data_IF_052221078932
#
_entry.id   IF_052221078932
#
_cell.length_a   1.000
_cell.length_b   1.000
_cell.length_c   1.000
_cell.angle_alpha   90.00
_cell.angle_beta   90.00
_cell.angle_gamma   90.00
#
_symmetry.space_group_name_H-M   'P 1'
#
loop_
_entity.id
_entity.type
_entity.pdbx_description
1 polymer ?
#
# COMPACT_ATOMS: atom_id res chain seq x y z
N UNK A 1 53.00 -56.16 29.25
CA UNK A 1 53.59 -55.22 29.11
C UNK A 1 53.33 -54.97 27.22
N UNK A 2 53.05 -53.47 27.03
CA UNK A 2 52.87 -53.23 25.55
C UNK A 2 51.82 -53.40 24.50
N UNK A 3 50.84 -52.41 24.90
CA UNK A 3 49.71 -51.82 23.90
C UNK A 3 50.27 -51.88 22.41
N UNK A 4 48.49 -52.23 21.44
CA UNK A 4 48.50 -52.01 20.87
C UNK A 4 46.76 -51.58 20.04
N UNK A 5 46.90 -50.60 20.17
CA UNK A 5 46.08 -49.99 18.75
C UNK A 5 43.95 -50.55 18.52
N UNK A 6 43.44 -49.03 18.65
CA UNK A 6 42.73 -48.20 18.57
C UNK A 6 42.02 -49.01 16.32
N UNK A 7 40.77 -49.35 16.96
CA UNK A 7 39.98 -48.92 15.75
C UNK A 7 38.19 -48.36 16.27
N UNK A 8 37.91 -47.37 16.47
CA UNK A 8 36.87 -47.17 16.51
C UNK A 8 36.31 -46.49 15.19
N UNK A 9 35.00 -47.80 14.40
CA UNK A 9 34.02 -47.05 13.76
C UNK A 9 33.51 -46.06 13.65
N UNK A 10 33.56 -44.93 11.90
CA UNK A 10 32.05 -44.31 11.44
C UNK A 10 31.47 -43.90 12.90
N UNK A 11 31.00 -42.72 12.56
CA UNK A 11 30.61 -41.66 12.02
C UNK A 11 29.30 -41.17 11.44
N UNK A 12 28.45 -40.79 12.57
CA UNK A 12 27.24 -40.18 12.07
C UNK A 12 26.78 -38.77 13.14
N UNK A 13 27.40 -37.53 12.34
CA UNK A 13 27.53 -36.27 12.65
C UNK A 13 25.93 -36.01 11.73
N UNK A 14 24.90 -36.14 12.74
CA UNK A 14 23.57 -35.37 12.32
C UNK A 14 24.12 -33.75 12.30
N UNK A 15 24.15 -33.66 10.32
CA UNK A 15 24.07 -32.01 10.06
C UNK A 15 22.57 -31.26 10.46
N UNK A 16 22.70 -30.26 11.22
CA UNK A 16 21.78 -29.57 11.86
C UNK A 16 21.42 -28.57 10.79
N UNK A 17 20.73 -28.88 9.47
CA UNK A 17 20.46 -27.71 8.20
C UNK A 17 19.63 -26.65 9.57
N UNK A 18 20.39 -25.53 9.43
CA UNK A 18 19.92 -24.34 9.75
C UNK A 18 18.68 -23.77 8.34
N UNK A 19 17.63 -23.86 8.45
CA UNK A 19 16.61 -23.35 7.71
C UNK A 19 17.36 -21.77 8.35
N UNK A 20 18.15 -21.14 7.60
CA UNK A 20 17.63 -19.16 7.91
C UNK A 20 16.63 -18.59 7.01
N UNK A 21 15.00 -18.42 7.56
CA UNK A 21 14.32 -18.18 7.30
C UNK A 21 14.76 -16.45 6.94
N UNK A 22 15.00 -16.46 5.76
CA UNK A 22 14.95 -14.95 4.78
C UNK A 22 13.93 -14.23 5.25
N UNK A 23 14.18 -13.37 6.46
CA UNK A 23 13.84 -12.22 6.80
C UNK A 23 13.09 -11.18 5.72
N UNK A 24 12.45 -11.60 4.86
CA UNK A 24 12.03 -10.43 3.82
C UNK A 24 11.70 -9.27 4.69
N UNK A 25 12.39 -8.80 4.74
CA UNK A 25 12.38 -6.95 5.00
C UNK A 25 11.59 -6.32 3.38
N UNK A 26 10.77 -5.68 3.64
CA UNK A 26 10.70 -5.19 2.55
C UNK A 26 11.74 -3.94 2.39
N UNK A 27 12.77 -4.86 0.78
CA UNK A 27 13.49 -3.08 0.64
C UNK A 27 12.84 -2.19 -0.08
N UNK A 28 12.37 -1.32 0.62
CA UNK A 28 12.24 -0.33 0.03
C UNK A 28 13.46 0.67 -0.48
N UNK A 29 13.04 0.05 -1.93
CA UNK A 29 14.59 1.17 -2.77
C UNK A 29 13.40 2.31 -3.25
N UNK A 30 13.98 3.69 -2.24
CA UNK A 30 14.15 4.84 -3.09
C UNK A 30 15.36 5.39 -2.51
N UNK A 31 16.02 5.82 -4.08
CA UNK A 31 15.20 7.32 -4.86
C UNK A 31 15.32 6.69 -6.02
N UNK A 32 14.47 6.53 -7.32
CA UNK A 32 14.28 6.56 -8.83
C UNK A 32 13.84 7.72 -8.59
N UNK A 33 14.17 8.38 -9.36
CA UNK A 33 13.80 10.17 -9.70
C UNK A 33 13.19 9.66 -11.36
N UNK A 34 12.19 9.82 -11.92
CA UNK A 34 11.80 9.85 -13.58
C UNK A 34 11.03 10.71 -14.38
N UNK A 35 11.87 11.17 -14.86
CA UNK A 35 11.76 12.38 -16.26
C UNK A 35 10.95 11.80 -17.27
N UNK A 36 9.95 12.46 -17.37
CA UNK A 36 8.53 12.49 -18.32
C UNK A 36 7.85 13.56 -19.35
N UNK A 37 7.48 13.31 -20.47
CA UNK A 37 7.28 14.75 -21.16
C UNK A 37 5.79 14.14 -21.62
N UNK A 38 4.90 15.19 -21.30
CA UNK A 38 3.16 15.04 -21.00
C UNK A 38 2.57 16.05 -21.07
N UNK A 39 1.47 16.34 -21.76
CA UNK A 39 0.57 17.57 -21.23
C UNK A 39 1.35 18.67 -21.71
N UNK A 40 2.16 18.57 -22.52
CA UNK A 40 3.44 19.99 -23.14
C UNK A 40 4.11 20.36 -22.27
N UNK A 41 4.69 19.41 -21.53
CA UNK A 41 5.59 19.87 -20.42
C UNK A 41 6.18 18.60 -19.71
N UNK A 42 7.27 19.36 -19.09
CA UNK A 42 8.37 17.89 -18.72
C UNK A 42 7.79 17.81 -16.66
N UNK A 43 7.65 16.45 -16.80
CA UNK A 43 7.53 16.42 -15.56
C UNK A 43 8.53 15.61 -14.37
N UNK A 44 8.84 15.65 -13.22
CA UNK A 44 9.96 14.99 -12.17
C UNK A 44 8.65 13.92 -11.33
N UNK A 45 8.57 12.42 -12.15
CA UNK A 45 8.40 11.67 -10.60
C UNK A 45 9.53 11.25 -9.66
N UNK A 46 8.92 11.78 -8.63
CA UNK A 46 9.87 11.62 -7.44
C UNK A 46 9.38 10.41 -6.03
N UNK A 47 9.85 10.09 -4.94
CA UNK A 47 9.63 9.47 -4.28
C UNK A 47 8.45 7.99 -4.76
N UNK A 48 8.88 7.19 -5.39
CA UNK A 48 8.57 6.19 -5.99
C UNK A 48 8.58 4.84 -5.08
N UNK A 49 7.73 4.43 -4.98
CA UNK A 49 7.22 3.28 -4.16
C UNK A 49 6.47 2.37 -4.45
N UNK A 50 7.14 1.05 -4.52
CA UNK A 50 6.06 -0.24 -5.11
C UNK A 50 6.15 -1.11 -3.95
N UNK A 51 5.00 -1.50 -4.09
CA UNK A 51 4.22 -2.11 -2.64
C UNK A 51 3.52 -3.32 -3.02
N UNK A 52 3.47 -4.65 -2.85
CA UNK A 52 3.12 -5.80 -3.40
C UNK A 52 1.60 -6.14 -2.20
N UNK A 53 0.89 -6.27 -2.83
CA UNK A 53 -0.30 -6.64 -2.50
C UNK A 53 -1.14 -8.00 -2.82
N UNK A 54 -0.64 -9.07 -2.60
CA UNK A 54 -1.48 -10.20 -2.96
C UNK A 54 -1.36 -10.72 -4.57
N UNK A 55 0.11 -10.30 -4.70
CA UNK A 55 0.72 -10.47 -6.10
C UNK A 55 0.50 -9.51 -7.34
N UNK A 56 -0.21 -8.64 -6.61
CA UNK A 56 -0.35 -6.85 -7.47
C UNK A 56 0.29 -6.27 -6.65
N UNK A 57 0.44 -5.03 -7.91
CA UNK A 57 1.21 -3.81 -7.44
C UNK A 57 0.59 -2.86 -6.99
N UNK A 58 0.92 -1.94 -6.47
CA UNK A 58 0.25 -0.51 -5.98
C UNK A 58 1.99 0.24 -6.16
N UNK A 59 1.72 1.27 -7.11
CA UNK A 59 2.51 2.46 -6.95
C UNK A 59 2.33 3.74 -6.60
N UNK A 60 2.78 4.29 -5.69
CA UNK A 60 3.15 5.68 -4.94
C UNK A 60 3.94 6.16 -5.53
N UNK A 61 3.86 7.85 -5.95
CA UNK A 61 4.85 8.64 -6.70
C UNK A 61 4.24 10.04 -6.21
N UNK A 62 5.63 11.64 -5.99
CA UNK A 62 5.08 12.65 -6.20
C UNK A 62 5.71 12.59 -7.53
N UNK A 63 4.54 14.14 -8.02
CA UNK A 63 4.72 14.79 -9.24
C UNK A 63 5.05 15.99 -9.06
N UNK A 64 5.75 16.59 -10.04
CA UNK A 64 6.24 18.00 -9.90
C UNK A 64 6.92 18.30 -11.16
N UNK A 65 5.94 19.64 -11.40
CA UNK A 65 6.74 20.31 -12.60
C UNK A 65 7.77 20.48 -12.79
N UNK A 66 8.86 20.36 -13.87
CA UNK A 66 9.94 20.57 -14.05
C UNK A 66 10.44 21.51 -15.07
N UNK A 67 9.32 22.09 -16.01
CA UNK A 67 9.31 23.13 -17.18
C UNK A 67 7.88 23.45 -17.53
N UNK A 68 7.89 24.85 -17.71
CA UNK A 68 6.95 25.51 -17.51
C UNK A 68 5.73 25.06 -18.24
N UNK A 69 4.24 25.32 -18.10
CA UNK A 69 3.22 25.17 -18.76
C UNK A 69 2.67 26.28 -19.69
N UNK A 70 2.75 26.02 -20.49
CA UNK A 70 1.77 27.40 -21.64
C UNK A 70 -0.21 27.51 -21.23
N UNK A 71 -0.39 26.56 -20.50
CA UNK A 71 -1.63 26.47 -20.48
C UNK A 71 -2.63 25.98 -18.84
N UNK A 72 -3.54 26.75 -18.72
CA UNK A 72 -4.35 25.59 -17.87
C UNK A 72 -4.67 24.33 -18.18
N UNK A 73 -4.19 23.10 -17.30
CA UNK A 73 -4.42 22.00 -16.83
C UNK A 73 -5.46 21.27 -15.83
N UNK A 74 -6.65 20.59 -15.98
CA UNK A 74 -7.41 20.47 -15.38
C UNK A 74 -6.68 19.03 -14.47
N UNK A 75 -7.58 18.78 -12.70
CA UNK A 75 -6.47 17.70 -12.16
C UNK A 75 -7.00 16.24 -12.75
N UNK A 76 -8.19 16.07 -13.51
CA UNK A 76 -7.98 14.20 -13.85
C UNK A 76 -7.50 14.54 -15.63
N UNK A 77 -7.43 15.52 -16.10
CA UNK A 77 -5.73 15.42 -17.37
C UNK A 77 -4.50 15.28 -16.38
N UNK A 78 -4.18 15.60 -15.51
CA UNK A 78 -3.28 15.47 -15.09
C UNK A 78 -2.95 14.08 -14.29
N UNK A 79 -3.87 13.78 -13.86
CA UNK A 79 -3.61 12.27 -13.23
C UNK A 79 -4.04 11.01 -14.17
N UNK A 80 -4.50 11.20 -14.96
CA UNK A 80 -4.42 10.11 -15.92
C UNK A 80 -2.94 10.19 -17.04
N UNK A 81 -2.84 11.12 -17.24
CA UNK A 81 -1.51 10.93 -18.03
C UNK A 81 -0.61 10.99 -17.34
N UNK A 82 -0.07 11.47 -15.82
CA UNK A 82 0.44 10.75 -15.26
C UNK A 82 0.81 9.52 -14.80
N UNK A 83 -0.51 8.54 -14.44
CA UNK A 83 -0.82 7.26 -14.37
C UNK A 83 -0.30 6.82 -15.70
N UNK A 84 -1.06 6.98 -16.92
CA UNK A 84 -0.33 6.26 -18.01
C UNK A 84 1.27 6.29 -18.18
N UNK A 85 1.33 7.48 -17.93
CA UNK A 85 3.29 7.38 -17.49
C UNK A 85 3.90 6.62 -16.79
N UNK A 86 3.59 6.46 -15.23
CA UNK A 86 3.84 5.50 -14.26
C UNK A 86 3.75 3.79 -14.34
N UNK A 87 2.59 3.88 -15.38
CA UNK A 87 2.33 2.76 -15.49
C UNK A 87 3.08 2.37 -16.89
N UNK A 88 3.50 2.83 -17.86
CA UNK A 88 3.86 2.45 -19.15
C UNK A 88 5.48 1.70 -18.69
N UNK A 89 6.28 3.02 -18.42
CA UNK A 89 7.78 3.06 -17.77
C UNK A 89 7.88 2.59 -16.77
N UNK A 90 6.89 1.95 -15.93
CA UNK A 90 7.26 1.40 -14.68
C UNK A 90 8.73 1.78 -14.12
N UNK A 91 8.75 3.51 -13.66
CA UNK A 91 9.88 3.25 -13.19
C UNK A 91 10.71 2.77 -11.86
N UNK A 92 11.59 2.38 -11.38
CA UNK A 92 12.17 1.84 -10.09
C UNK A 92 11.64 0.59 -10.00
N UNK A 93 10.69 -0.01 -11.02
CA UNK A 93 10.22 -1.54 -10.80
C UNK A 93 11.25 -2.30 -10.37
N UNK A 94 10.54 -3.08 -8.46
CA UNK A 94 11.31 -4.28 -8.12
C UNK A 94 11.90 -5.41 -8.64
N UNK A 95 11.47 -5.42 -10.03
CA UNK A 95 11.85 -6.34 -11.10
C UNK A 95 11.24 -6.22 -12.76
N UNK A 96 11.93 -6.21 -13.95
CA UNK A 96 11.77 -5.58 -15.07
C UNK A 96 10.71 -6.35 -15.58
N UNK A 97 10.34 -7.49 -15.35
CA UNK A 97 9.63 -8.37 -15.39
C UNK A 97 7.96 -8.11 -14.90
N UNK A 98 7.66 -7.19 -14.21
CA UNK A 98 6.56 -6.73 -13.97
C UNK A 98 5.27 -5.90 -14.52
N UNK A 99 4.00 -7.04 -15.49
CA UNK A 99 3.58 -6.53 -16.25
C UNK A 99 2.48 -5.78 -15.86
N UNK A 100 2.67 -4.42 -16.59
CA UNK A 100 1.51 -3.27 -16.40
C UNK A 100 -0.15 -4.11 -16.18
N UNK A 101 -0.30 -5.35 -16.60
CA UNK A 101 -1.61 -6.02 -15.61
C UNK A 101 -1.62 -6.21 -14.43
N UNK A 102 -0.30 -6.30 -13.79
CA UNK A 102 -0.41 -6.58 -12.30
C UNK A 102 -0.08 -5.68 -11.43
N UNK A 103 -0.47 -4.12 -12.50
CA UNK A 103 -0.71 -2.98 -11.50
C UNK A 103 -2.19 -2.71 -11.41
N UNK A 104 -2.41 -2.65 -10.19
CA UNK A 104 -3.93 -2.15 -9.68
C UNK A 104 -4.14 -1.11 -9.18
N UNK A 105 -3.19 -0.12 -8.96
CA UNK A 105 -3.30 0.94 -8.21
C UNK A 105 -1.88 2.13 -8.61
N UNK A 106 -2.14 3.40 -8.53
CA UNK A 106 -1.26 4.25 -8.71
C UNK A 106 -1.51 5.41 -8.03
N UNK A 107 -1.37 6.15 -7.04
CA UNK A 107 -1.03 7.19 -6.09
C UNK A 107 -0.39 8.37 -6.68
N UNK A 108 -0.90 9.04 -6.89
CA UNK A 108 -0.40 10.60 -7.52
C UNK A 108 -0.58 11.57 -6.39
N UNK A 109 0.64 12.16 -5.73
CA UNK A 109 0.49 13.31 -5.35
C UNK A 109 1.24 14.46 -6.27
N UNK A 110 0.51 15.69 -6.52
CA UNK A 110 1.11 16.31 -7.41
C UNK A 110 1.54 17.73 -6.50
N UNK A 111 2.77 18.09 -6.72
CA UNK A 111 3.08 19.78 -5.92
C UNK A 111 3.21 20.63 -7.13
N UNK A 112 2.52 21.86 -6.42
CA UNK A 112 2.15 22.95 -7.23
C UNK A 112 4.27 23.29 -7.45
N UNK A 113 4.31 24.74 -8.00
CA UNK A 113 6.07 24.57 -8.69
C UNK A 113 6.37 25.40 -6.90
N UNK A 114 5.35 25.78 -5.89
CA UNK A 114 6.10 26.48 -4.56
C UNK A 114 6.36 25.44 -3.79
N UNK A 115 6.06 23.84 -4.09
CA UNK A 115 6.66 22.62 -3.49
C UNK A 115 5.12 22.10 -2.38
N UNK A 116 4.05 22.60 -2.62
CA UNK A 116 3.13 22.42 -1.82
C UNK A 116 1.96 21.44 -2.93
N UNK A 117 1.52 20.35 -2.00
CA UNK A 117 0.73 19.51 -2.88
C UNK A 117 -0.63 20.31 -3.19
N UNK A 118 -1.31 19.91 -4.44
CA UNK A 118 -2.34 20.45 -5.16
C UNK A 118 -3.45 19.86 -4.12
N UNK A 119 -3.47 18.47 -3.35
CA UNK A 119 -4.59 17.90 -2.62
C UNK A 119 -3.94 17.26 -1.35
N UNK A 120 -5.04 17.20 -0.19
CA UNK A 120 -4.73 17.20 0.53
C UNK A 120 -4.11 16.01 0.81
N UNK A 121 -4.10 14.77 0.16
CA UNK A 121 -3.64 13.49 0.35
C UNK A 121 -3.37 13.11 -1.27
N UNK A 122 -2.52 12.08 -1.33
CA UNK A 122 -2.32 11.49 -2.65
C UNK A 122 -3.74 10.86 -3.21
N UNK A 123 -3.79 11.33 -4.92
CA UNK A 123 -4.88 10.83 -5.49
C UNK A 123 -4.92 9.37 -5.62
N UNK A 124 -5.73 8.21 -5.50
CA UNK A 124 -5.41 6.41 -5.76
C UNK A 124 -6.42 6.68 -7.23
N UNK A 125 -5.67 5.94 -8.29
CA UNK A 125 -6.35 5.51 -9.33
C UNK A 125 -5.93 4.04 -8.72
N UNK A 126 -6.93 3.84 -9.98
CA UNK A 126 -7.39 2.35 -10.44
C UNK A 126 -6.52 2.10 -11.36
N UNK A 127 -6.19 1.10 -11.39
CA UNK A 127 -5.57 0.16 -13.01
C UNK A 127 -5.95 -0.89 -13.28
N UNK A 128 -6.89 -1.09 -14.36
CA UNK A 128 -7.64 -2.38 -14.88
C UNK A 128 -7.28 -2.89 -16.07
N UNK A 129 -6.57 -3.87 -16.27
CA UNK A 129 -5.87 -4.48 -17.67
C UNK A 129 -5.01 -2.91 -17.73
N UNK A 130 -3.89 -2.39 -17.21
CA UNK A 130 -3.11 -2.03 -17.86
C UNK A 130 -3.56 -0.10 -18.25
N UNK A 131 -5.00 -0.49 -17.87
CA UNK A 131 -5.53 1.08 -18.08
C UNK A 131 -6.16 2.13 -16.87
N UNK A 132 -4.98 3.41 -16.46
CA UNK A 132 -5.45 4.20 -15.53
C UNK A 132 -7.33 4.12 -15.82
N UNK A 133 -7.98 4.66 -14.55
CA UNK A 133 -9.23 4.73 -14.18
C UNK A 133 -9.27 6.22 -13.76
N UNK A 134 -9.55 7.36 -14.20
CA UNK A 134 -9.31 8.48 -13.39
C UNK A 134 -10.80 8.74 -13.66
N UNK A 135 -11.95 8.82 -11.94
CA UNK A 135 -13.41 8.92 -11.94
C UNK A 135 -13.07 10.37 -12.23
N UNK A 136 -14.21 10.74 -13.59
CA UNK A 136 -15.18 11.87 -13.22
C UNK A 136 -16.19 12.52 -11.55
N UNK A 137 -16.26 13.40 -11.18
CA UNK A 137 -17.10 13.91 -10.11
C UNK A 137 -17.62 12.50 -9.50
N UNK A 138 -18.02 12.94 -8.58
CA UNK A 138 -18.55 12.03 -7.12
C UNK A 138 -18.86 10.13 -6.78
N UNK A 139 -18.25 9.87 -8.36
CA UNK A 139 -17.99 8.24 -8.27
C UNK A 139 -17.03 8.40 -8.73
N UNK A 140 -15.46 8.50 -7.78
CA UNK A 140 -14.33 7.98 -8.12
C UNK A 140 -14.42 6.63 -7.77
N UNK A 141 -14.06 5.89 -8.68
CA UNK A 141 -14.31 4.01 -8.43
C UNK A 141 -12.67 4.12 -7.51
N UNK A 142 -13.63 4.02 -6.08
CA UNK A 142 -12.44 3.77 -5.00
C UNK A 142 -11.43 2.78 -5.23
N UNK A 143 -10.16 2.39 -5.23
CA UNK A 143 -9.61 1.28 -6.02
C UNK A 143 -9.82 0.08 -5.17
N UNK A 144 -10.06 -0.88 -6.13
CA UNK A 144 -10.70 -2.35 -4.86
C UNK A 144 -9.30 -2.92 -4.89
N UNK A 145 -8.95 -3.27 -3.84
CA UNK A 145 -7.52 -4.35 -3.44
C UNK A 145 -7.63 -5.76 -4.25
N UNK A 146 -7.09 -6.37 -4.43
CA UNK A 146 -6.45 -7.96 -5.50
C UNK A 146 -7.03 -8.57 -4.61
N UNK A 147 -6.76 -9.94 -5.15
CA UNK A 147 -6.51 -11.28 -4.56
C UNK A 147 -7.94 -11.23 -3.62
N UNK A 148 -7.41 -12.03 -2.05
CA UNK A 148 -8.49 -12.28 -1.32
C UNK A 148 -9.43 -11.02 -0.89
N UNK A 149 -9.09 -10.03 -1.35
CA UNK A 149 -9.88 -8.54 -1.56
C UNK A 149 -10.54 -8.04 -2.30
N UNK A 150 -10.79 -9.18 -3.40
CA UNK A 150 -11.30 -8.52 -4.61
C UNK A 150 -12.44 -8.40 -4.03
N UNK A 151 -13.00 -6.90 -4.34
CA UNK A 151 -14.40 -6.22 -4.41
C UNK A 151 -14.56 -5.33 -3.38
N UNK A 152 -13.43 -4.86 -2.42
CA UNK A 152 -13.50 -4.37 -1.33
C UNK A 152 -12.41 -3.34 -1.50
N UNK A 153 -12.73 -2.05 -1.24
CA UNK A 153 -11.69 -1.18 -1.18
C UNK A 153 -11.83 -0.76 0.10
N UNK A 154 -10.89 0.46 0.44
CA UNK A 154 -10.60 1.47 1.22
C UNK A 154 -11.21 2.21 2.02
N UNK A 155 -13.11 2.52 2.93
CA UNK A 155 -13.66 4.02 2.77
C UNK A 155 -13.03 4.67 3.35
N UNK A 156 -12.26 4.37 4.63
CA UNK A 156 -11.66 5.26 5.68
C UNK A 156 -10.88 4.97 6.80
N UNK A 157 -10.04 5.79 7.09
CA UNK A 157 -9.03 5.58 7.95
C UNK A 157 -9.34 6.46 9.08
N UNK A 158 -8.89 6.34 10.55
CA UNK A 158 -9.10 6.97 11.21
C UNK A 158 -8.62 6.97 12.79
N UNK A 159 -7.88 7.91 13.85
CA UNK A 159 -7.42 7.28 14.89
C UNK A 159 -8.84 7.93 15.77
N UNK A 160 -8.84 6.92 16.27
CA UNK A 160 -9.82 7.15 17.76
C UNK A 160 -9.20 6.65 19.04
N UNK A 161 -9.78 7.57 20.13
CA UNK A 161 -9.50 7.70 21.32
C UNK A 161 -10.12 6.50 22.17
N UNK A 162 -9.45 5.95 22.85
CA UNK A 162 -9.67 4.95 23.68
C UNK A 162 -9.74 5.14 25.39
N UNK A 163 -10.12 6.25 25.58
CA UNK A 163 -9.35 6.75 27.34
C UNK A 163 -8.45 7.17 26.98
N UNK A 164 -7.18 6.78 27.78
CA UNK A 164 -5.56 7.59 27.58
C UNK A 164 -5.04 6.87 26.30
N UNK A 165 -5.39 6.13 25.69
CA UNK A 165 -4.40 5.26 24.47
C UNK A 165 -5.49 5.89 23.15
N UNK A 166 -4.87 5.69 22.06
CA UNK A 166 -5.19 5.94 20.58
C UNK A 166 -5.34 4.90 19.74
N UNK A 167 -6.08 4.47 19.03
CA UNK A 167 -6.14 3.39 18.68
C UNK A 167 -6.40 3.34 17.14
N UNK A 168 -5.93 2.89 15.87
CA UNK A 168 -5.91 2.87 14.57
C UNK A 168 -7.09 2.38 14.28
N UNK A 169 -7.81 3.26 13.29
CA UNK A 169 -9.25 1.98 12.89
C UNK A 169 -9.34 2.57 11.32
N UNK A 170 -9.36 1.51 10.24
CA UNK A 170 -9.88 1.39 9.16
C UNK A 170 -11.07 0.65 8.88
N UNK A 171 -11.54 1.25 8.23
CA UNK A 171 -12.56 0.94 7.16
C UNK A 171 -12.59 0.19 5.89
N UNK A 172 -12.88 -0.76 5.60
CA UNK A 172 -13.07 -1.51 4.40
C UNK A 172 -14.65 -1.38 3.80
N UNK A 173 -15.29 -1.01 2.95
CA UNK A 173 -16.34 -1.33 2.14
C UNK A 173 -16.25 -1.72 0.73
N UNK A 174 -17.28 -3.05 0.57
CA UNK A 174 -17.46 -3.74 -0.22
C UNK A 174 -17.55 -2.57 -1.27
N UNK A 175 -17.25 -2.49 -2.50
CA UNK A 175 -17.01 -1.51 -4.21
C UNK A 175 -18.80 -1.91 -4.28
N UNK A 176 -18.63 -0.47 -4.91
CA UNK A 176 -21.00 -0.66 -5.76
C UNK A 176 -20.64 -1.57 -6.77
N UNK A 177 -21.83 -2.76 -6.28
CA UNK A 177 -21.86 -3.59 -7.51
C UNK A 177 -21.44 -4.48 -7.32
N UNK A 178 -20.22 -4.70 -6.35
CA UNK A 178 -19.70 -6.50 -5.89
C UNK A 178 -20.90 -7.41 -5.04
N UNK A 179 -20.67 -8.45 -5.54
CA UNK A 179 -21.78 -9.58 -4.69
C UNK A 179 -20.80 -10.01 -3.54
N UNK A 180 -19.96 -9.30 -3.11
CA UNK A 180 -19.18 -10.25 -1.81
C UNK A 180 -19.62 -9.55 -0.86
N UNK A 181 -19.80 -10.87 0.42
CA UNK A 181 -20.16 -10.67 1.69
C UNK A 181 -19.29 -10.73 2.89
N UNK A 182 -19.58 -10.06 4.22
CA UNK A 182 -18.30 -9.89 5.14
C UNK A 182 -17.46 -10.74 5.67
N UNK A 183 -18.58 -12.21 5.56
CA UNK A 183 -18.15 -13.66 5.68
C UNK A 183 -16.83 -13.96 4.80
N UNK A 184 -16.69 -13.27 3.46
CA UNK A 184 -15.40 -13.54 2.62
C UNK A 184 -14.53 -12.55 2.52
N UNK A 185 -14.61 -11.58 3.83
CA UNK A 185 -13.47 -10.30 4.09
C UNK A 185 -12.88 -10.98 4.48
N UNK A 186 -11.39 -11.40 4.27
CA UNK A 186 -10.17 -11.85 4.93
C UNK A 186 -9.43 -10.65 5.91
N UNK A 187 -9.69 -10.42 7.33
CA UNK A 187 -9.05 -9.20 8.08
C UNK A 187 -7.78 -9.41 8.36
N UNK A 188 -7.28 -10.91 8.54
CA UNK A 188 -5.40 -9.97 7.94
C UNK A 188 -4.90 -10.13 7.36
N UNK A 189 -5.33 -10.13 5.82
CA UNK A 189 -5.00 -9.67 4.44
C UNK A 189 -5.20 -8.13 4.41
N UNK A 190 -6.21 -8.14 5.39
CA UNK A 190 -6.32 -6.70 5.33
C UNK A 190 -5.52 -5.73 6.05
N UNK A 191 -5.41 -6.35 7.28
CA UNK A 191 -4.06 -5.37 7.74
C UNK A 191 -2.93 -5.44 7.20
N UNK A 192 -2.44 -6.83 6.72
CA UNK A 192 -1.39 -6.26 5.69
C UNK A 192 -1.16 -5.71 4.58
N UNK A 193 -2.14 -5.32 3.83
CA UNK A 193 -2.74 -4.59 3.04
C UNK A 193 -2.35 -3.57 3.31
N UNK A 194 -3.10 -2.82 4.39
CA UNK A 194 -2.50 -1.73 5.14
C UNK A 194 -1.36 -1.50 5.60
N UNK A 195 -0.92 -2.20 6.16
CA UNK A 195 0.68 -2.21 6.57
C UNK A 195 1.48 -1.34 5.18
N UNK A 196 0.86 -1.92 4.09
CA UNK A 196 1.76 -2.00 3.14
C UNK A 196 1.50 -0.54 2.07
N UNK A 197 0.36 0.09 2.28
CA UNK A 197 -0.37 1.04 1.72
C UNK A 197 0.28 2.29 1.72
N UNK A 198 0.72 2.59 1.51
CA UNK A 198 1.78 4.36 1.26
C UNK A 198 1.01 5.57 1.63
N UNK A 199 -0.23 5.32 1.02
CA UNK A 199 -1.57 6.45 1.00
C UNK A 199 -2.18 5.91 2.36
N UNK A 200 -2.59 4.64 2.49
CA UNK A 200 -2.90 4.61 3.95
C UNK A 200 -2.10 5.51 5.63
N UNK A 201 -0.70 4.75 4.75
CA UNK A 201 0.16 5.15 5.80
C UNK A 201 0.27 6.71 6.08
N UNK A 202 0.46 7.59 5.08
CA UNK A 202 0.75 8.63 4.71
C UNK A 202 -0.43 9.12 5.26
N UNK A 203 -1.63 9.03 5.39
CA UNK A 203 -3.01 9.76 5.72
C UNK A 203 -2.90 9.24 7.48
N UNK A 204 -2.48 8.42 7.63
CA UNK A 204 -2.22 8.30 9.26
C UNK A 204 -1.21 9.01 9.77
N UNK A 205 -0.04 9.08 8.99
CA UNK A 205 0.86 10.26 9.72
C UNK A 205 0.52 11.40 9.46
N UNK A 206 -0.38 11.75 8.76
CA UNK A 206 -1.04 13.01 8.70
C UNK A 206 -1.94 13.56 10.39
N UNK A 207 -2.74 12.49 10.31
CA UNK A 207 -3.51 12.81 11.44
C UNK A 207 -2.71 12.64 12.75
N UNK A 208 -1.53 12.06 12.90
CA UNK A 208 -0.57 12.00 13.74
C UNK A 208 -0.01 13.07 14.42
N UNK A 209 0.72 13.97 13.27
CA UNK A 209 0.99 15.33 13.35
C UNK A 209 0.34 15.89 13.90
N UNK A 210 -1.05 15.87 13.67
CA UNK A 210 -2.08 16.89 14.21
C UNK A 210 -2.22 16.62 15.62
N UNK A 211 -1.80 15.74 16.41
CA UNK A 211 -2.03 15.33 18.18
C UNK A 211 -0.91 16.10 18.50
N UNK A 212 -1.25 17.01 19.26
CA UNK A 212 0.33 17.77 20.18
C UNK A 212 0.42 16.97 21.52
N UNK A 213 1.32 16.38 21.99
CA UNK A 213 1.63 15.11 23.31
C UNK A 213 0.52 13.93 23.50
N UNK A 214 0.59 13.39 22.20
CA UNK A 214 -0.22 12.02 22.40
C UNK A 214 0.39 10.65 22.05
N UNK A 215 0.58 9.90 22.76
CA UNK A 215 0.94 8.72 22.80
C UNK A 215 0.39 8.14 22.19
N UNK A 216 0.20 7.35 20.73
CA UNK A 216 -0.55 6.41 19.98
C UNK A 216 0.02 5.30 20.60
N UNK A 217 -1.06 4.23 20.35
CA UNK A 217 -0.13 2.61 20.46
C UNK A 217 -0.12 2.39 18.79
N UNK A 218 1.04 2.62 18.22
CA UNK A 218 1.23 2.20 16.58
C UNK A 218 0.75 0.87 16.50
N UNK A 219 0.46 0.18 17.56
CA UNK A 219 0.68 -1.51 17.48
C UNK A 219 -0.91 -1.78 17.01
N UNK A 220 -1.46 -1.17 17.50
CA UNK A 220 -2.95 -1.66 17.56
C UNK A 220 -3.90 -1.32 16.38
N UNK A 221 -4.33 -2.08 15.84
CA UNK A 221 -5.32 -1.58 14.23
C UNK A 221 -6.12 -2.43 14.69
N UNK A 222 -7.73 -1.66 14.19
CA UNK A 222 -9.16 -2.16 14.54
C UNK A 222 -9.46 -2.17 12.78
N UNK A 223 -9.67 -3.45 12.33
CA UNK A 223 -9.88 -3.56 11.03
C UNK A 223 -11.62 -3.62 10.78
N UNK A 224 -12.84 -3.04 9.63
CA UNK A 224 -13.37 -3.11 10.08
C UNK A 224 -13.90 -3.61 8.15
N UNK A 225 -14.97 -4.54 8.42
CA UNK A 225 -15.40 -4.25 6.73
C UNK A 225 -16.60 -4.46 6.70
N UNK A 226 -17.55 -3.70 6.02
CA UNK A 226 -18.55 -3.46 6.05
C UNK A 226 -19.31 -3.94 4.38
N UNK A 227 -20.81 -4.40 4.10
CA UNK A 227 -21.05 -5.02 3.29
C UNK A 227 -21.57 -4.30 2.14
N UNK A 228 -22.67 -3.26 2.74
CA UNK A 228 -23.39 -2.03 2.13
C UNK A 228 -22.98 -0.79 2.69
N UNK A 229 -23.19 -0.01 2.00
CA UNK A 229 -22.47 1.37 2.89
C UNK A 229 -23.70 2.11 3.65
N UNK A 230 -25.48 1.25 3.44
CA UNK A 230 -26.50 1.48 3.80
C UNK A 230 -27.56 0.14 4.87
N UNK A 231 -26.56 -0.73 4.72
CA UNK A 231 -26.62 -1.94 5.24
C UNK A 231 -26.75 -2.69 6.87
N UNK A 232 -25.38 -1.52 7.26
CA UNK A 232 -24.95 -2.19 8.38
C UNK A 232 -24.26 -3.24 8.94
N UNK A 233 -24.15 -4.16 8.34
CA UNK A 233 -23.72 -5.64 8.54
C UNK A 233 -21.93 -5.32 8.65
N UNK A 234 -21.53 -5.16 9.77
CA UNK A 234 -20.36 -5.05 10.34
C UNK A 234 -19.37 -6.43 10.59
N UNK A 235 -18.39 -6.94 10.39
CA UNK A 235 -17.30 -8.07 11.02
C UNK A 235 -16.12 -6.88 11.07
N UNK A 236 -15.50 -6.99 12.88
CA UNK A 236 -14.70 -6.50 13.37
C UNK A 236 -13.67 -7.19 13.92
N UNK A 237 -12.12 -6.96 13.51
CA UNK A 237 -10.79 -7.61 14.22
C UNK A 237 -9.82 -6.87 14.55
N UNK A 238 -9.23 -6.91 15.79
CA UNK A 238 -8.01 -6.01 16.26
C UNK A 238 -7.01 -6.78 16.04
N UNK A 239 -5.69 -6.40 15.30
CA UNK A 239 -4.00 -6.93 15.72
C UNK A 239 -3.78 -6.19 16.12
N UNK A 240 -2.34 -6.82 16.75
CA UNK A 240 -1.03 -6.28 17.10
C UNK A 240 -0.04 -6.37 15.91
N UNK A 241 0.69 -4.79 15.77
CA UNK A 241 1.22 -4.58 14.30
C UNK A 241 2.72 -4.54 14.96
N UNK A 242 3.17 -4.60 16.22
CA UNK A 242 4.45 -4.67 17.10
C UNK A 242 5.62 -4.67 16.35
N UNK A 243 5.62 -5.65 16.12
CA UNK A 243 6.42 -6.79 14.91
C UNK A 243 6.61 -6.26 13.55
N UNK A 244 5.85 -6.23 13.14
CA UNK A 244 5.79 -5.25 11.44
C UNK A 244 4.45 -6.60 10.89
N UNK A 245 3.78 -7.55 11.99
CA UNK A 245 3.49 -8.42 11.45
C UNK A 245 1.32 -8.24 11.99
N UNK A 246 0.77 -9.18 11.28
CA UNK A 246 -0.55 -8.81 11.61
C UNK A 246 -1.20 -9.89 12.47
N UNK A 247 -1.15 -9.45 14.09
CA UNK A 247 -1.42 -11.01 14.75
C UNK A 247 -3.01 -10.73 15.11
N UNK A 248 -4.09 -11.12 15.33
CA UNK A 248 -5.06 -11.24 15.72
C UNK A 248 -5.02 -11.24 17.20
N UNK A 249 -5.74 -10.36 18.08
CA UNK A 249 -5.99 -9.77 19.33
C UNK A 249 -7.29 -10.58 19.57
N UNK A 250 -7.80 -11.31 20.39
CA UNK A 250 -8.69 -12.78 20.75
C UNK A 250 -9.50 -11.83 22.03
#
# INVERSE_FOLDING_TARGET
MRWNMIRPQSGWYAAFIFVVAALHTPTAHADAEHYFVTLDGTWRASNIVWSEIESEWLVATTIEVAAPLDRGLTAPQMFEAFCKEIVRARPGAPNATISDKRIFRVDINILAPNGRPISAAPAPISVAQGKCQVGGGDQSLLPTYPGRLKGWHLANGNVQQNGETFRRTILFESSRGSNVKVADFNMAVACTATLNDPTVQTLQDNFERGLENVRMEPNIVMIFAKERATQGVFARATFDTSDGTCVELK
#
